data_IF_585922572462
#
_entry.id   IF_585922572462
#
_cell.length_a   1.000
_cell.length_b   1.000
_cell.length_c   1.000
_cell.angle_alpha   90.00
_cell.angle_beta   90.00
_cell.angle_gamma   90.00
#
_symmetry.space_group_name_H-M   'P 1'
#
loop_
_entity.id
_entity.type
_entity.pdbx_description
1 polymer ?
#
# COMPACT_ATOMS: atom_id res chain seq x y z
N UNK A 1 -10.48 -6.95 14.31
CA UNK A 1 -9.73 -8.38 14.52
C UNK A 1 -10.11 -9.40 13.79
N UNK A 2 -9.60 -9.21 12.01
CA UNK A 2 -9.13 -10.46 11.45
C UNK A 2 -9.61 -11.84 11.92
N UNK A 3 -10.98 -12.40 11.27
CA UNK A 3 -11.05 -13.61 11.51
C UNK A 3 -10.22 -14.98 10.89
N UNK A 4 -9.24 -15.43 11.37
CA UNK A 4 -8.63 -16.66 10.36
C UNK A 4 -9.29 -17.70 10.05
N UNK A 5 -9.12 -17.63 8.59
CA UNK A 5 -9.87 -18.61 7.95
C UNK A 5 -8.90 -19.66 7.85
N UNK A 6 -9.50 -20.83 8.62
CA UNK A 6 -8.73 -21.56 8.75
C UNK A 6 -9.38 -22.80 7.58
N UNK A 7 -8.65 -23.01 6.27
CA UNK A 7 -9.21 -23.89 5.96
C UNK A 7 -9.04 -25.24 5.85
N UNK A 8 -9.10 -26.29 6.23
CA UNK A 8 -8.92 -27.21 6.38
C UNK A 8 -9.23 -28.46 5.04
N UNK A 9 -7.40 -28.52 5.29
CA UNK A 9 -7.38 -29.50 3.49
C UNK A 9 -7.07 -30.76 3.98
N UNK A 10 -7.71 -31.78 3.95
CA UNK A 10 -7.08 -33.38 3.96
C UNK A 10 -6.23 -33.58 2.80
N UNK A 11 -5.19 -33.83 3.02
CA UNK A 11 -3.78 -33.66 2.38
C UNK A 11 -3.13 -35.12 2.72
N UNK A 12 -2.70 -35.68 1.40
CA UNK A 12 -1.85 -37.26 1.78
C UNK A 12 -0.80 -36.78 1.72
N UNK A 13 0.54 -36.53 2.45
CA UNK A 13 1.96 -36.36 2.52
C UNK A 13 2.71 -37.52 1.69
N UNK A 14 2.28 -38.56 1.44
CA UNK A 14 2.91 -39.66 0.63
C UNK A 14 3.89 -39.36 -0.34
N UNK A 15 4.77 -39.64 -0.63
CA UNK A 15 6.07 -39.09 -1.25
C UNK A 15 5.56 -39.61 -2.68
N UNK A 16 4.91 -40.83 -2.90
CA UNK A 16 4.38 -41.36 -3.93
C UNK A 16 3.43 -40.87 -4.85
N UNK A 17 3.91 -40.84 -6.28
CA UNK A 17 2.68 -39.89 -7.20
C UNK A 17 1.34 -40.55 -7.00
N UNK A 18 0.32 -39.79 -7.19
CA UNK A 18 -0.72 -40.31 -6.82
C UNK A 18 -1.43 -40.93 -7.70
N UNK A 19 -0.98 -41.60 -8.84
CA UNK A 19 -0.99 -42.83 -9.51
C UNK A 19 -0.75 -44.19 -8.61
N UNK A 20 0.57 -44.29 -8.14
CA UNK A 20 1.00 -45.64 -7.43
C UNK A 20 0.09 -45.45 -6.26
N UNK A 21 -0.10 -44.05 -5.57
CA UNK A 21 -0.71 -44.76 -3.45
C UNK A 21 -2.26 -45.14 -4.45
N UNK A 22 -2.67 -44.55 -5.44
CA UNK A 22 -3.79 -45.41 -6.36
C UNK A 22 -4.31 -47.02 -6.38
N UNK A 23 -2.90 -47.37 -6.98
CA UNK A 23 -2.71 -48.70 -7.29
C UNK A 23 -2.45 -49.36 -6.30
N UNK A 24 -1.92 -48.92 -5.14
CA UNK A 24 -1.25 -49.70 -4.12
C UNK A 24 -2.60 -49.31 -3.08
N UNK A 25 -3.65 -48.61 -2.97
CA UNK A 25 -5.17 -48.63 -2.24
C UNK A 25 -6.18 -49.62 -2.61
N UNK A 26 -5.55 -50.19 -4.10
CA UNK A 26 -6.81 -50.91 -4.61
C UNK A 26 -5.57 -52.32 -4.43
N UNK A 27 -5.11 -52.85 -4.67
CA UNK A 27 -3.75 -53.73 -4.27
C UNK A 27 -4.50 -54.25 -2.74
N UNK A 28 -4.29 -53.29 -2.20
CA UNK A 28 -4.77 -53.37 -0.48
C UNK A 28 -5.82 -53.94 -0.18
N UNK A 29 -6.97 -53.18 -0.66
CA UNK A 29 -8.65 -53.47 -0.54
C UNK A 29 -8.27 -55.14 -1.69
N UNK A 30 -8.50 -55.23 -2.39
CA UNK A 30 -8.02 -56.47 -3.50
C UNK A 30 -7.70 -57.42 -2.35
N UNK A 31 -6.78 -57.79 -2.05
CA UNK A 31 -6.06 -58.71 -0.91
C UNK A 31 -7.20 -58.72 0.29
N UNK A 32 -7.95 -57.63 1.16
CA UNK A 32 -8.41 -57.92 2.28
C UNK A 32 -9.84 -58.88 1.74
N UNK A 33 -10.11 -57.89 0.67
CA UNK A 33 -11.47 -58.48 0.04
C UNK A 33 -11.52 -60.18 -0.41
N UNK A 34 -10.06 -60.36 -1.13
CA UNK A 34 -9.87 -61.94 -1.54
C UNK A 34 -9.93 -62.91 -0.41
N UNK A 35 -9.20 -62.20 0.92
CA UNK A 35 -8.84 -63.33 1.94
C UNK A 35 -10.31 -63.05 2.58
N UNK A 36 -10.93 -62.37 2.74
CA UNK A 36 -12.76 -62.14 3.14
C UNK A 36 -13.45 -63.10 2.65
N UNK A 37 -13.60 -62.98 0.95
CA UNK A 37 -14.21 -63.80 0.31
C UNK A 37 -14.06 -65.25 0.51
N UNK A 38 -12.64 -65.52 0.95
CA UNK A 38 -12.41 -66.75 0.72
C UNK A 38 -12.54 -67.39 2.32
N UNK A 39 -12.80 -67.10 2.97
CA UNK A 39 -12.65 -67.15 4.68
C UNK A 39 -14.66 -67.30 4.82
N UNK A 40 -15.32 -66.39 4.16
CA UNK A 40 -16.50 -66.48 4.28
C UNK A 40 -17.10 -67.84 4.18
N UNK A 41 -16.95 -69.16 3.49
CA UNK A 41 -17.51 -70.20 3.67
C UNK A 41 -17.18 -70.96 4.92
N UNK A 42 -16.36 -70.86 6.46
CA UNK A 42 -16.26 -70.99 7.30
C UNK A 42 -17.17 -70.79 8.46
N UNK A 43 -17.55 -71.69 8.53
CA UNK A 43 -18.21 -71.47 10.00
C UNK A 43 -18.43 -70.88 11.37
N UNK A 44 -17.41 -71.20 11.55
CA UNK A 44 -16.16 -70.35 12.94
C UNK A 44 -15.29 -69.51 12.75
N UNK A 45 -15.07 -68.44 11.88
CA UNK A 45 -14.32 -67.43 11.45
C UNK A 45 -14.12 -66.15 11.89
N UNK A 46 -15.41 -66.09 12.67
CA UNK A 46 -16.04 -64.41 12.74
C UNK A 46 -15.03 -63.42 13.33
N UNK A 47 -13.56 -63.71 14.51
CA UNK A 47 -13.15 -63.30 15.26
C UNK A 47 -12.19 -62.65 14.32
N UNK A 48 -11.36 -64.30 13.70
CA UNK A 48 -9.91 -63.99 12.35
C UNK A 48 -10.79 -63.13 11.11
N UNK A 49 -11.95 -63.36 10.76
CA UNK A 49 -12.28 -62.03 9.66
C UNK A 49 -12.24 -60.55 10.51
N UNK A 50 -12.80 -60.01 11.64
CA UNK A 50 -12.74 -58.93 12.17
C UNK A 50 -11.24 -58.50 12.31
N UNK A 51 -10.39 -59.15 12.84
CA UNK A 51 -8.64 -59.21 13.11
C UNK A 51 -8.25 -58.47 11.36
N UNK A 52 -8.33 -59.48 10.86
CA UNK A 52 -8.11 -58.86 9.10
C UNK A 52 -7.96 -58.01 8.36
N UNK A 53 -10.23 -57.30 8.69
CA UNK A 53 -10.27 -56.44 8.31
C UNK A 53 -9.94 -55.33 8.56
N UNK A 54 -9.84 -55.09 10.13
CA UNK A 54 -9.31 -54.32 10.98
C UNK A 54 -7.75 -53.78 10.44
N UNK A 55 -6.72 -55.39 10.40
CA UNK A 55 -5.24 -54.94 9.88
C UNK A 55 -5.50 -53.94 8.40
N UNK A 56 -6.27 -54.49 7.60
CA UNK A 56 -6.67 -54.38 6.08
C UNK A 56 -6.79 -52.28 6.23
N UNK A 57 -8.09 -52.02 7.15
CA UNK A 57 -8.16 -50.90 7.78
C UNK A 57 -7.34 -49.84 7.79
N UNK A 58 -6.50 -50.52 9.14
CA UNK A 58 -5.18 -50.17 9.45
C UNK A 58 -4.00 -49.64 8.62
N UNK A 59 -3.56 -50.64 7.58
CA UNK A 59 -2.64 -50.89 6.47
C UNK A 59 -3.07 -49.59 5.53
N UNK A 60 -4.27 -49.63 5.26
CA UNK A 60 -4.81 -48.16 4.42
C UNK A 60 -4.67 -46.90 5.12
N UNK A 61 -4.99 -46.62 6.36
CA UNK A 61 -4.84 -45.68 7.03
C UNK A 61 -3.37 -44.95 7.33
N UNK A 62 -2.23 -46.07 6.96
CA UNK A 62 -0.97 -45.47 7.34
C UNK A 62 -0.14 -45.75 5.44
N UNK A 63 -0.98 -46.24 4.62
CA UNK A 63 -0.68 -45.84 3.52
C UNK A 63 -1.11 -44.69 2.82
N UNK A 64 -2.24 -44.23 3.45
CA UNK A 64 -3.22 -42.91 2.84
C UNK A 64 -2.38 -41.48 3.86
N UNK A 65 -1.58 -42.05 5.38
CA UNK A 65 -1.01 -40.98 6.10
C UNK A 65 -1.62 -39.44 6.24
N UNK A 66 -3.27 -40.03 6.55
CA UNK A 66 -4.29 -38.41 6.69
C UNK A 66 -3.09 -37.75 7.21
N UNK A 67 -2.79 -36.28 6.46
CA UNK A 67 -2.01 -35.38 7.57
C UNK A 67 -3.43 -34.09 7.24
N UNK A 68 -3.87 -33.64 8.18
CA UNK A 68 -4.44 -32.33 8.64
C UNK A 68 -3.53 -30.72 8.97
N UNK A 69 -3.23 -30.55 7.38
CA UNK A 69 -2.86 -29.06 7.06
C UNK A 69 -3.37 -28.26 7.63
N UNK A 70 -2.82 -27.63 8.74
CA UNK A 70 -3.57 -26.27 9.32
C UNK A 70 -2.66 -25.27 8.62
N UNK A 71 -3.16 -24.48 7.60
CA UNK A 71 -2.74 -23.56 6.69
C UNK A 71 -3.26 -22.36 7.66
N UNK A 72 -2.09 -22.19 8.50
CA UNK A 72 -2.74 -20.24 8.97
C UNK A 72 -2.07 -18.96 8.32
N UNK A 73 -3.37 -18.02 7.32
CA UNK A 73 -2.63 -17.57 6.10
C UNK A 73 -2.61 -16.35 7.76
N UNK A 74 -1.77 -15.41 7.81
CA UNK A 74 -1.87 -14.09 8.73
C UNK A 74 -2.04 -13.16 7.42
N UNK A 75 -3.03 -12.15 7.28
CA UNK A 75 -2.86 -11.10 6.38
C UNK A 75 -2.09 -9.92 7.07
N UNK A 76 -1.21 -9.94 5.82
CA UNK A 76 0.21 -8.78 6.38
C UNK A 76 -0.05 -7.54 6.52
N UNK A 77 -0.32 -6.71 6.98
CA UNK A 77 -0.71 -5.43 6.94
C UNK A 77 0.11 -4.82 5.77
N UNK A 78 -0.30 -3.83 4.56
CA UNK A 78 0.09 -3.37 3.80
C UNK A 78 0.58 -1.79 4.19
N UNK A 79 1.24 -1.30 3.55
CA UNK A 79 1.96 0.14 4.20
C UNK A 79 1.29 1.50 3.49
N UNK A 80 0.29 2.69 4.09
CA UNK A 80 -0.35 4.02 3.86
C UNK A 80 0.77 4.89 3.91
N UNK A 81 1.44 5.57 2.58
CA UNK A 81 2.30 6.44 3.21
C UNK A 81 1.39 7.60 2.99
N UNK A 82 1.98 8.63 3.67
CA UNK A 82 0.85 9.98 3.52
C UNK A 82 2.20 11.27 3.68
N UNK A 83 2.17 11.97 2.22
CA UNK A 83 2.51 12.52 2.00
C UNK A 83 1.91 13.85 2.58
N UNK A 84 3.14 14.31 3.24
CA UNK A 84 2.57 15.95 3.83
C UNK A 84 3.50 17.38 3.34
N UNK A 85 3.19 17.89 2.17
CA UNK A 85 3.71 18.95 2.22
C UNK A 85 4.41 19.95 2.64
N UNK A 86 5.61 20.14 3.33
CA UNK A 86 6.12 21.24 4.22
C UNK A 86 7.26 22.27 3.66
N UNK A 87 6.52 22.43 2.41
CA UNK A 87 7.26 23.67 1.80
C UNK A 87 7.07 25.24 2.01
N UNK A 88 7.85 26.30 1.46
CA UNK A 88 7.63 27.55 2.21
C UNK A 88 6.52 28.04 2.02
N UNK A 89 5.60 27.58 0.70
CA UNK A 89 4.47 28.18 0.36
C UNK A 89 3.09 27.65 0.82
N UNK A 90 3.42 26.50 2.04
CA UNK A 90 2.68 26.07 3.20
C UNK A 90 2.72 26.89 4.63
N UNK A 91 3.41 28.25 4.60
CA UNK A 91 3.71 28.72 5.61
C UNK A 91 2.73 30.44 5.17
N UNK A 92 2.12 30.50 4.02
CA UNK A 92 1.33 31.07 2.96
C UNK A 92 -0.25 31.42 3.93
N UNK A 93 -0.77 32.43 4.03
CA UNK A 93 -2.60 32.20 4.67
C UNK A 93 -3.06 31.60 3.71
N UNK A 94 -4.13 30.90 4.27
CA UNK A 94 -4.83 30.08 3.58
C UNK A 94 -6.32 30.97 4.22
N UNK A 95 -6.23 31.54 4.95
CA UNK A 95 -7.23 32.39 5.51
C UNK A 95 -7.00 33.43 6.29
N UNK A 96 -7.40 34.90 6.43
CA UNK A 96 -7.10 35.80 7.39
C UNK A 96 -6.30 35.46 8.11
N UNK A 97 -6.44 34.11 9.32
CA UNK A 97 -5.95 33.71 10.48
C UNK A 97 -5.39 32.28 10.84
N UNK A 98 -4.87 31.69 9.27
CA UNK A 98 -4.43 30.61 9.16
C UNK A 98 -3.59 30.52 8.12
N UNK A 99 -2.32 29.84 8.42
CA UNK A 99 -1.41 29.26 7.32
C UNK A 99 -2.16 28.05 6.59
N UNK A 100 -2.00 27.76 5.31
CA UNK A 100 -1.80 26.26 4.24
C UNK A 100 -1.35 25.19 5.42
N UNK A 101 -0.33 24.91 6.03
CA UNK A 101 -0.10 24.31 7.02
C UNK A 101 -0.90 23.98 7.99
N UNK A 102 -1.44 25.36 8.69
CA UNK A 102 -2.57 24.85 9.94
C UNK A 102 -4.02 24.52 9.43
N UNK A 103 -4.01 24.71 8.50
CA UNK A 103 -5.39 24.00 7.55
C UNK A 103 -4.88 22.45 7.35
N UNK A 104 -3.74 21.97 6.69
CA UNK A 104 -3.43 20.98 6.85
C UNK A 104 -3.63 19.93 8.11
N UNK A 105 -2.86 20.80 8.96
CA UNK A 105 -2.93 20.28 10.33
C UNK A 105 -4.06 20.19 11.29
N UNK A 106 -5.02 20.84 10.92
CA UNK A 106 -6.30 20.81 11.65
C UNK A 106 -7.59 19.59 10.92
N UNK A 107 -7.10 19.37 9.45
CA UNK A 107 -8.04 18.47 8.56
C UNK A 107 -7.33 17.46 9.25
N UNK A 108 -6.31 16.66 9.44
CA UNK A 108 -5.14 15.68 9.79
C UNK A 108 -5.79 15.47 11.20
N UNK A 109 -5.87 16.16 12.07
CA UNK A 109 -6.57 16.06 13.51
C UNK A 109 -7.96 15.92 13.41
N UNK A 110 -8.81 16.28 12.92
CA UNK A 110 -10.23 16.41 12.29
C UNK A 110 -10.64 14.83 11.74
N UNK A 111 -9.35 14.29 11.06
CA UNK A 111 -9.12 13.18 10.29
C UNK A 111 -8.94 12.31 11.03
N UNK A 112 -8.09 12.35 12.36
CA UNK A 112 -7.70 11.41 13.49
C UNK A 112 -8.72 10.27 13.59
N UNK A 113 -9.74 9.83 14.11
CA UNK A 113 -10.66 8.93 13.93
C UNK A 113 -10.51 7.95 13.21
N UNK A 114 -10.29 8.68 11.66
CA UNK A 114 -10.53 7.72 10.22
C UNK A 114 -8.90 7.52 10.20
N UNK A 115 -8.26 7.53 10.50
CA UNK A 115 -6.74 7.61 10.92
C UNK A 115 -6.53 6.24 11.39
N UNK A 116 -6.88 6.35 12.63
CA UNK A 116 -7.04 5.38 13.65
C UNK A 116 -7.91 3.70 13.33
N UNK A 117 -8.88 4.16 12.25
CA UNK A 117 -9.28 2.86 11.66
C UNK A 117 -8.66 2.54 10.52
N UNK A 118 -7.84 3.11 9.57
CA UNK A 118 -6.77 3.29 8.63
C UNK A 118 -5.86 2.14 9.65
N UNK A 119 -5.19 2.75 10.38
CA UNK A 119 -4.13 2.12 11.10
C UNK A 119 -4.47 0.58 11.60
N UNK A 120 -5.42 0.61 12.18
CA UNK A 120 -5.95 -1.52 12.32
C UNK A 120 -5.78 -2.11 10.75
N UNK A 121 -5.83 -1.12 9.82
CA UNK A 121 -5.71 -2.43 8.04
C UNK A 121 -3.62 -2.54 7.84
N UNK A 122 -3.65 -0.94 7.94
CA UNK A 122 -2.18 -0.41 7.36
C UNK A 122 -1.63 0.06 8.43
N UNK A 123 0.33 -0.34 7.93
CA UNK A 123 1.08 0.51 8.47
C UNK A 123 1.17 1.82 7.45
N UNK A 124 0.84 2.83 8.67
CA UNK A 124 0.49 4.33 8.38
C UNK A 124 2.09 5.24 8.69
N UNK A 125 2.78 5.47 7.52
CA UNK A 125 4.35 5.94 7.12
C UNK A 125 4.23 7.32 7.35
N UNK A 126 4.10 8.71 7.61
CA UNK A 126 4.61 9.30 7.35
C UNK A 126 5.95 9.99 6.74
N UNK A 127 5.43 11.08 5.65
CA UNK A 127 6.93 11.63 4.76
C UNK A 127 6.60 12.68 4.34
N UNK A 128 7.75 13.83 4.36
CA UNK A 128 7.98 15.00 3.59
C UNK A 128 8.11 15.02 2.49
N UNK A 129 8.34 15.93 1.80
CA UNK A 129 8.76 15.95 0.22
C UNK A 129 10.13 15.37 0.24
N UNK A 130 10.99 15.60 1.06
CA UNK A 130 12.83 14.87 0.85
C UNK A 130 12.61 13.48 1.25
N UNK A 131 12.08 13.04 2.66
CA UNK A 131 11.97 12.00 3.31
C UNK A 131 11.09 11.74 4.85
N UNK A 132 11.13 10.49 5.05
CA UNK A 132 10.28 10.03 6.49
C UNK A 132 9.77 11.63 7.71
N UNK A 133 8.99 11.46 7.90
CA UNK A 133 8.73 12.13 9.38
C UNK A 133 7.86 11.44 9.95
N UNK A 134 8.84 11.76 11.50
CA UNK A 134 8.75 10.85 12.59
C UNK A 134 8.74 12.02 14.07
N UNK A 135 7.34 12.13 14.33
CA UNK A 135 7.01 12.40 16.12
C UNK A 135 6.78 13.64 15.94
N UNK A 136 7.71 14.56 16.76
CA UNK A 136 7.65 16.22 16.70
C UNK A 136 7.68 16.32 15.20
N UNK A 137 8.43 16.42 14.72
CA UNK A 137 8.49 17.18 13.26
C UNK A 137 7.28 17.24 12.61
N UNK A 138 6.35 16.24 12.80
CA UNK A 138 4.94 16.81 11.81
C UNK A 138 4.26 18.16 12.57
N UNK A 139 4.84 18.71 13.75
CA UNK A 139 4.21 19.97 14.47
C UNK A 139 5.81 21.08 14.10
N UNK A 140 6.54 20.74 13.59
CA UNK A 140 7.50 21.81 12.94
C UNK A 140 7.09 22.52 11.86
N UNK A 141 7.58 23.84 11.71
CA UNK A 141 7.33 24.85 10.93
C UNK A 141 7.48 24.13 9.26
N UNK A 142 7.49 24.17 8.33
CA UNK A 142 7.52 24.02 6.83
C UNK A 142 8.89 25.07 6.59
N UNK A 143 9.65 23.89 6.19
CA UNK A 143 11.39 24.26 6.25
C UNK A 143 11.69 24.30 4.47
N UNK A 144 11.08 23.14 3.82
CA UNK A 144 11.04 22.45 2.24
C UNK A 144 11.07 24.08 1.50
N UNK A 145 12.72 23.79 0.47
CA UNK A 145 12.86 24.66 -0.41
C UNK A 145 12.54 24.81 -1.63
N UNK A 146 12.02 23.64 -2.08
CA UNK A 146 11.53 23.22 -2.98
C UNK A 146 10.43 21.98 -3.09
N UNK A 147 9.26 22.30 -3.83
CA UNK A 147 8.25 20.96 -4.10
C UNK A 147 8.29 20.23 -5.15
N UNK A 148 8.76 19.27 -5.09
CA UNK A 148 8.91 18.32 -6.32
C UNK A 148 7.69 16.98 -5.88
N UNK A 149 6.74 17.01 -6.12
CA UNK A 149 6.15 15.96 -5.84
C UNK A 149 6.13 14.51 -6.28
N UNK A 150 6.34 14.79 -7.82
CA UNK A 150 6.68 13.43 -8.78
C UNK A 150 8.39 12.70 -7.55
N UNK A 151 9.03 13.59 -7.39
CA UNK A 151 10.27 12.83 -6.63
C UNK A 151 9.80 12.09 -5.18
N UNK A 152 9.00 13.30 -4.98
CA UNK A 152 8.55 12.27 -3.19
C UNK A 152 7.64 11.04 -3.92
N UNK A 153 6.84 11.04 -4.64
CA UNK A 153 6.23 9.72 -4.95
C UNK A 153 7.05 8.89 -5.19
N UNK A 154 8.08 8.91 -6.28
CA UNK A 154 8.83 8.15 -6.85
C UNK A 154 9.71 7.67 -5.56
N UNK A 155 10.53 8.48 -5.00
CA UNK A 155 10.88 8.11 -3.68
C UNK A 155 10.32 7.21 -2.68
N UNK A 156 8.89 7.24 -2.24
CA UNK A 156 7.90 6.82 -1.34
C UNK A 156 7.83 5.54 -1.97
N UNK A 157 7.43 5.05 -3.33
CA UNK A 157 7.35 3.99 -4.26
C UNK A 157 8.85 3.26 -4.20
N UNK A 158 10.02 3.34 -4.10
CA UNK A 158 10.90 3.11 -4.26
C UNK A 158 11.98 2.52 -3.10
N UNK A 159 11.64 3.04 -1.69
CA UNK A 159 11.97 3.29 -0.17
C UNK A 159 11.57 1.31 -0.17
N UNK A 160 12.52 0.58 -0.35
CA UNK A 160 12.81 -0.60 0.41
C UNK A 160 12.52 -0.50 2.14
N UNK A 161 11.18 -1.07 2.04
CA UNK A 161 10.74 -1.40 3.55
C UNK A 161 9.54 -2.94 3.60
N UNK A 162 9.46 -3.19 4.86
CA UNK A 162 8.81 -4.67 4.91
C UNK A 162 7.66 -4.79 4.41
N UNK A 163 6.75 -4.03 4.59
CA UNK A 163 5.29 -4.16 3.56
C UNK A 163 5.15 -3.50 2.65
N UNK A 164 4.52 -4.44 1.95
CA UNK A 164 4.15 -3.65 0.50
C UNK A 164 3.30 -2.06 0.34
N UNK A 165 4.00 -1.57 -0.45
CA UNK A 165 3.26 -0.12 -0.55
C UNK A 165 1.75 -0.02 -0.85
N UNK A 166 0.71 0.14 -0.08
CA UNK A 166 -0.71 -0.07 -1.21
C UNK A 166 -1.23 1.54 -1.40
N UNK A 167 -1.20 1.82 -0.77
CA UNK A 167 -1.65 3.27 -1.31
C UNK A 167 -1.06 4.64 -0.97
N UNK A 168 -1.12 5.98 -1.48
CA UNK A 168 -0.43 6.90 -1.51
C UNK A 168 -1.19 7.95 -0.72
N UNK A 169 -1.26 8.74 0.00
CA UNK A 169 -2.20 9.98 0.17
C UNK A 169 -1.27 10.99 0.45
N UNK A 170 -1.22 12.36 -0.47
CA UNK A 170 -0.91 13.51 -0.91
C UNK A 170 -1.50 14.67 -0.15
N UNK A 171 -1.05 15.52 0.49
CA UNK A 171 -1.60 16.64 1.03
C UNK A 171 -0.50 17.47 0.95
N UNK A 172 -1.36 18.35 -0.42
CA UNK A 172 -0.22 19.64 -0.54
C UNK A 172 -1.50 20.93 -1.29
N UNK A 173 -0.59 22.42 -1.57
CA UNK A 173 -1.66 22.99 -2.10
C UNK A 173 -1.54 23.05 -3.60
N UNK A 174 -0.87 21.66 -4.29
CA UNK A 174 -0.81 22.04 -5.48
C UNK A 174 -0.20 22.44 -6.00
N UNK A 175 0.98 22.71 -5.55
CA UNK A 175 2.09 24.09 -6.20
C UNK A 175 3.31 22.78 -6.62
N UNK A 176 3.35 22.44 -7.71
CA UNK A 176 4.64 21.98 -7.70
C UNK A 176 6.05 23.20 -8.37
N UNK A 177 7.26 23.12 -8.71
CA UNK A 177 8.71 23.13 -9.19
C UNK A 177 9.47 22.47 -9.46
N UNK A 178 8.78 20.88 -9.97
CA UNK A 178 9.38 19.91 -10.28
C UNK A 178 9.21 19.81 -12.04
N UNK A 179 8.98 18.66 -12.22
CA UNK A 179 9.00 18.09 -13.43
C UNK A 179 7.41 18.49 -14.00
N UNK A 180 6.39 18.50 -12.78
CA UNK A 180 5.24 18.26 -13.04
C UNK A 180 4.69 19.50 -13.70
N UNK A 181 5.43 20.88 -13.10
CA UNK A 181 5.00 22.26 -13.65
C UNK A 181 5.90 22.08 -15.14
N UNK A 182 7.07 21.85 -15.81
CA UNK A 182 7.59 21.53 -16.74
C UNK A 182 7.02 21.30 -17.49
N UNK A 183 6.33 20.14 -17.68
CA UNK A 183 4.98 18.95 -18.31
C UNK A 183 4.00 20.06 -18.55
N UNK A 184 3.42 20.76 -17.87
CA UNK A 184 2.40 21.38 -18.07
C UNK A 184 2.06 21.91 -19.61
N UNK A 185 3.38 22.81 -20.27
CA UNK A 185 3.06 22.89 -21.46
C UNK A 185 3.66 21.80 -22.61
N UNK A 186 3.61 20.27 -22.27
CA UNK A 186 4.10 19.47 -23.04
C UNK A 186 2.97 18.50 -23.28
N UNK A 187 3.55 17.26 -23.96
CA UNK A 187 2.55 16.00 -23.48
C UNK A 187 2.71 15.04 -22.73
N UNK A 188 1.23 15.00 -21.85
CA UNK A 188 1.20 14.42 -20.56
C UNK A 188 1.76 12.72 -20.83
N UNK A 189 1.90 11.83 -21.77
CA UNK A 189 2.27 10.90 -21.73
C UNK A 189 3.32 10.06 -20.85
N UNK A 190 4.56 10.85 -21.35
CA UNK A 190 5.49 10.68 -20.17
C UNK A 190 5.42 10.42 -18.80
N UNK A 191 4.92 11.28 -18.23
CA UNK A 191 4.30 11.97 -16.76
C UNK A 191 3.36 10.47 -16.34
N UNK A 192 2.54 10.09 -16.95
CA UNK A 192 1.77 8.95 -17.13
C UNK A 192 2.31 7.50 -16.99
N UNK A 193 3.06 7.45 -18.10
CA UNK A 193 3.64 6.10 -17.46
C UNK A 193 4.61 5.95 -16.41
N UNK A 194 5.31 7.13 -16.40
CA UNK A 194 6.16 7.26 -14.26
C UNK A 194 4.95 6.94 -13.49
N UNK A 195 3.83 8.13 -13.68
CA UNK A 195 2.64 7.38 -12.46
C UNK A 195 2.30 6.29 -12.76
N UNK A 196 2.05 5.55 -13.77
CA UNK A 196 1.62 4.26 -13.57
C UNK A 196 2.58 2.95 -13.06
N UNK A 197 3.73 3.91 -13.41
CA UNK A 197 5.35 2.57 -12.70
C UNK A 197 4.63 2.79 -11.62
N UNK A 198 4.81 3.55 -11.20
CA UNK A 198 4.27 3.56 -9.09
C UNK A 198 3.35 2.25 -8.63
N UNK A 199 2.59 1.67 -9.62
CA UNK A 199 1.82 0.91 -9.72
C UNK A 199 0.46 1.05 -8.31
N UNK A 200 0.86 2.31 -7.38
CA UNK A 200 0.38 1.90 -6.31
C UNK A 200 -1.26 3.59 -6.39
N UNK A 201 -2.61 3.51 -5.71
CA UNK A 201 -3.23 4.49 -5.89
C UNK A 201 -2.89 5.68 -5.63
N UNK A 202 -2.78 6.72 -5.94
CA UNK A 202 -1.95 8.20 -4.98
C UNK A 202 -3.60 8.61 -4.93
N UNK A 203 -3.84 9.11 -3.49
CA UNK A 203 -5.19 10.51 -3.02
C UNK A 203 -4.32 11.51 -3.12
N UNK A 204 -5.02 12.52 -3.46
CA UNK A 204 -4.54 13.66 -3.18
C UNK A 204 -5.62 14.72 -2.41
N UNK A 205 -5.35 15.81 -1.28
CA UNK A 205 -5.59 16.47 0.02
C UNK A 205 -5.32 17.47 -0.79
N UNK A 206 -6.26 18.89 -1.63
CA UNK A 206 -5.99 19.75 -1.62
C UNK A 206 -6.07 20.66 -0.32
N UNK A 207 -5.35 21.45 0.06
CA UNK A 207 -5.24 22.18 1.41
C UNK A 207 -5.54 23.91 0.76
N UNK A 208 -5.85 23.74 -0.49
CA UNK A 208 -6.14 25.41 -1.12
C UNK A 208 -7.66 25.72 -0.35
N UNK A 209 -8.25 26.74 0.16
CA UNK A 209 -9.07 27.09 0.55
C UNK A 209 -10.51 27.62 -0.74
N UNK A 210 -11.47 27.68 -0.96
CA UNK A 210 -12.36 27.62 -1.92
C UNK A 210 -12.25 29.25 -2.76
N UNK A 211 -11.64 30.26 -1.61
CA UNK A 211 -11.75 31.50 -1.85
C UNK A 211 -10.46 31.92 -1.44
N UNK A 212 -9.22 31.17 -1.57
CA UNK A 212 -7.98 31.89 -1.43
C UNK A 212 -7.98 32.84 -2.58
N UNK A 213 -7.00 33.66 -2.01
CA UNK A 213 -6.44 34.57 -2.65
C UNK A 213 -5.43 33.99 -4.16
N UNK A 214 -5.44 34.21 -5.11
CA UNK A 214 -4.52 33.86 -6.03
C UNK A 214 -3.14 34.18 -5.83
N UNK A 215 -2.10 32.84 -5.90
CA UNK A 215 -1.07 33.34 -5.39
C UNK A 215 -0.44 34.64 -6.56
N UNK A 216 0.23 35.17 -6.54
CA UNK A 216 0.58 36.83 -7.51
C UNK A 216 2.28 36.32 -7.13
N UNK A 217 2.96 36.10 -8.44
CA UNK A 217 4.58 35.95 -8.68
C UNK A 217 4.92 37.01 -9.52
N UNK A 218 5.83 38.21 -8.93
CA UNK A 218 6.62 38.76 -9.99
C UNK A 218 7.44 37.98 -10.78
N UNK A 219 6.98 37.76 -12.58
CA UNK A 219 8.01 36.59 -13.31
C UNK A 219 9.01 37.08 -13.90
N UNK A 220 8.84 38.44 -14.10
CA UNK A 220 9.87 39.70 -14.79
C UNK A 220 9.93 40.94 -14.63
N UNK A 221 10.98 41.80 -13.99
CA UNK A 221 11.21 42.53 -13.53
C UNK A 221 12.29 43.54 -14.52
N UNK A 222 11.64 43.81 -15.54
CA UNK A 222 12.68 44.73 -16.45
C UNK A 222 12.64 46.02 -15.52
N UNK A 223 14.29 46.87 -15.54
CA UNK A 223 14.77 47.71 -14.92
C UNK A 223 16.06 47.84 -15.07
N UNK A 224 15.64 49.78 -15.69
CA UNK A 224 17.43 49.81 -16.59
C UNK A 224 19.19 49.41 -15.13
N UNK A 225 19.62 48.64 -15.63
CA UNK A 225 20.47 48.49 -14.32
C UNK A 225 21.28 49.47 -13.64
N UNK A 226 21.45 51.05 -13.83
CA UNK A 226 21.35 51.74 -13.39
C UNK A 226 20.65 52.96 -13.43
N UNK A 227 20.70 53.83 -12.35
CA UNK A 227 19.50 55.30 -12.14
C UNK A 227 20.69 56.59 -11.50
N UNK A 228 20.80 57.83 -12.59
CA UNK A 228 21.12 58.53 -11.65
C UNK A 228 20.36 59.04 -10.60
N UNK A 229 21.38 59.95 -9.61
CA UNK A 229 20.57 60.30 -8.27
C UNK A 229 19.46 61.48 -8.54
N UNK A 230 18.56 61.94 -8.17
CA UNK A 230 17.25 62.64 -8.65
C UNK A 230 16.85 62.64 -9.52
N UNK A 231 16.55 61.27 -9.83
CA UNK A 231 16.30 60.80 -11.42
C UNK A 231 14.87 60.11 -10.99
N UNK A 232 13.57 60.03 -11.57
CA UNK A 232 12.79 59.06 -12.15
C UNK A 232 12.95 57.48 -12.91
N UNK A 233 12.75 56.55 -12.11
CA UNK A 233 12.82 55.58 -13.05
C UNK A 233 11.95 54.28 -13.44
N UNK A 234 11.44 53.76 -14.43
CA UNK A 234 10.18 53.93 -14.78
C UNK A 234 10.48 51.77 -14.43
N UNK A 235 9.58 51.49 -13.69
CA UNK A 235 10.32 50.04 -13.95
C UNK A 235 9.21 49.09 -14.36
N UNK A 236 9.61 47.70 -15.13
CA UNK A 236 8.15 47.20 -15.22
C UNK A 236 8.32 45.80 -14.96
N UNK A 237 6.74 45.56 -14.27
CA UNK A 237 7.32 44.17 -13.44
C UNK A 237 5.84 43.25 -14.17
N UNK A 238 6.06 41.82 -14.96
CA UNK A 238 5.32 41.22 -15.14
C UNK A 238 5.08 40.24 -13.90
N UNK A 239 3.66 40.10 -13.87
CA UNK A 239 2.97 39.35 -12.66
C UNK A 239 2.40 38.24 -13.28
N UNK A 240 2.67 36.96 -12.68
CA UNK A 240 1.81 35.82 -12.77
C UNK A 240 0.86 35.40 -11.21
N UNK A 241 -0.74 35.54 -11.97
CA UNK A 241 -1.50 34.75 -10.78
C UNK A 241 -1.83 33.27 -11.36
N UNK A 242 -1.36 32.46 -10.29
CA UNK A 242 -1.54 31.04 -10.12
C UNK A 242 -3.29 30.72 -8.60
N UNK A 243 -3.94 30.23 -9.15
CA UNK A 243 -5.02 29.65 -8.49
C UNK A 243 -5.99 28.53 -8.63
N UNK A 244 -6.48 27.52 -7.85
CA UNK A 244 -7.44 26.95 -8.19
C UNK A 244 -8.40 27.48 -8.33
N UNK A 245 -9.70 27.27 -9.78
CA UNK A 245 -10.82 27.97 -10.08
C UNK A 245 -12.21 28.00 -9.21
#
# INVERSE_FOLDING_TARGET
>A
MAVPHSDWLLVSLSTLPRLWLGSACIAVVAATVLVLWRYWRLPQGGSLMLLRALGGLWLLGFLLEPALLRRTTTPQKTRLAIILDRSKSMQLPASATRSRIEVARSLLKEAAPVLQRLSERFVLEWHDLDGPLVGAALQQPPEGKQTDLLAALQRVAQTAAPQPLGAVLLLSDGADHGELQATENQSAAPLQRRLQALGVPVNTVAVAAANAVPDAAITKLDVAAFAYVHNSLALEASLRLQGLP
#
